data_IF_510636819309
#
_entry.id   IF_510636819309
#
_cell.length_a   1.000
_cell.length_b   1.000
_cell.length_c   1.000
_cell.angle_alpha   90.00
_cell.angle_beta   90.00
_cell.angle_gamma   90.00
#
_symmetry.space_group_name_H-M   'P 1'
#
loop_
_entity.id
_entity.type
_entity.pdbx_description
1 polymer ?
#
# COMPACT_ATOMS: atom_id res chain seq x y z
N UNK A 1 15.15 2.76 -10.21
CA UNK A 1 14.42 1.95 -10.42
C UNK A 1 13.09 2.01 -9.25
N UNK A 2 11.85 2.56 -9.81
CA UNK A 2 10.78 3.04 -9.24
C UNK A 2 10.24 1.67 -8.90
N UNK A 3 10.00 0.61 -7.95
CA UNK A 3 9.57 -0.21 -7.83
C UNK A 3 8.53 0.00 -7.45
N UNK A 4 7.53 -0.49 -8.83
CA UNK A 4 5.99 -0.46 -8.84
C UNK A 4 5.30 -0.32 -7.57
N UNK A 5 4.35 0.90 -7.63
CA UNK A 5 3.45 1.39 -7.26
C UNK A 5 2.25 0.58 -7.53
N UNK A 6 1.80 -0.34 -7.32
CA UNK A 6 0.27 -1.12 -7.54
C UNK A 6 0.04 -1.50 -5.91
N UNK A 7 -0.84 -1.04 -5.50
CA UNK A 7 -0.96 -2.07 -4.17
C UNK A 7 -2.16 -2.34 -4.26
N UNK A 8 -2.58 -3.97 -4.26
CA UNK A 8 -3.72 -4.04 -3.94
C UNK A 8 -5.09 -4.45 -4.20
N UNK A 9 -5.47 -3.37 -5.03
CA UNK A 9 -6.84 -3.28 -4.61
C UNK A 9 -7.31 -2.99 -6.11
N UNK A 10 -6.76 -3.53 -7.65
CA UNK A 10 -7.57 -3.31 -8.83
C UNK A 10 -8.28 -4.75 -9.09
N UNK A 11 -8.18 -5.50 -8.27
CA UNK A 11 -9.44 -6.81 -8.50
C UNK A 11 -10.21 -6.74 -7.32
N UNK A 12 -11.30 -6.11 -7.85
CA UNK A 12 -12.39 -6.09 -6.83
C UNK A 12 -12.44 -5.31 -5.06
N UNK A 13 -12.15 -4.12 -5.45
CA UNK A 13 -12.87 -3.54 -4.34
C UNK A 13 -13.74 -2.66 -5.80
N UNK A 14 -15.45 -2.60 -5.01
CA UNK A 14 -15.83 -1.69 -6.00
C UNK A 14 -15.48 -0.29 -6.25
N UNK A 15 -14.35 0.12 -5.70
CA UNK A 15 -14.33 1.38 -6.01
C UNK A 15 -13.82 1.76 -7.70
N UNK A 16 -14.31 2.96 -7.85
CA UNK A 16 -14.02 3.39 -9.37
C UNK A 16 -12.76 4.06 -9.99
N UNK A 17 -12.19 3.83 -10.89
CA UNK A 17 -11.41 4.16 -11.65
C UNK A 17 -10.67 5.72 -11.19
N UNK A 18 -11.51 6.75 -10.71
CA UNK A 18 -10.37 7.96 -10.31
C UNK A 18 -10.26 7.64 -8.83
N UNK A 19 -11.29 6.84 -8.12
CA UNK A 19 -10.54 6.58 -6.72
C UNK A 19 -9.26 5.66 -6.55
N UNK A 20 -8.87 5.29 -7.78
CA UNK A 20 -8.04 4.34 -7.80
C UNK A 20 -6.60 5.24 -8.17
N UNK A 21 -7.02 6.00 -9.28
CA UNK A 21 -6.24 6.84 -9.69
C UNK A 21 -5.66 8.07 -8.42
N UNK A 22 -6.63 8.58 -7.61
CA UNK A 22 -6.32 9.03 -6.47
C UNK A 22 -5.26 8.38 -5.65
N UNK A 23 -5.77 6.85 -5.21
CA UNK A 23 -4.85 6.34 -4.19
C UNK A 23 -3.49 5.66 -5.11
N UNK A 24 -3.28 5.89 -6.52
CA UNK A 24 -1.83 5.78 -7.19
C UNK A 24 -1.20 7.47 -7.06
N UNK A 25 -1.44 7.93 -7.05
CA UNK A 25 -1.65 9.63 -6.87
C UNK A 25 -0.82 9.78 -5.52
N UNK A 26 -1.47 9.43 -4.58
CA UNK A 26 -0.81 9.76 -2.96
C UNK A 26 0.03 8.81 -2.86
N UNK A 27 -0.01 8.22 -3.23
CA UNK A 27 1.49 7.21 -2.98
C UNK A 27 2.61 7.61 -3.93
N UNK A 28 2.29 8.21 -5.06
CA UNK A 28 3.86 8.41 -5.36
C UNK A 28 4.43 9.81 -4.89
N UNK A 29 3.42 10.42 -4.57
CA UNK A 29 3.31 12.00 -3.76
C UNK A 29 3.97 11.51 -2.24
N UNK A 30 3.80 10.29 -1.76
CA UNK A 30 4.27 10.35 -0.35
C UNK A 30 5.88 9.35 -0.44
N UNK A 31 5.82 8.53 -1.84
CA UNK A 31 7.45 8.01 -2.01
C UNK A 31 8.33 9.63 -2.73
N UNK A 32 7.86 10.29 -3.66
CA UNK A 32 8.80 11.68 -3.41
C UNK A 32 8.65 12.06 -2.18
N UNK A 33 8.10 12.25 -1.29
CA UNK A 33 8.44 13.27 0.32
C UNK A 33 9.17 12.32 0.69
N UNK A 34 9.19 11.18 0.93
CA UNK A 34 10.13 10.16 1.78
C UNK A 34 11.60 10.11 1.57
N UNK A 35 11.61 10.09 -0.35
CA UNK A 35 13.05 10.83 -0.59
C UNK A 35 13.49 11.85 -0.46
N UNK A 36 13.22 12.88 -0.13
CA UNK A 36 13.38 14.20 -0.10
C UNK A 36 13.59 14.27 1.60
N UNK A 37 12.94 13.74 2.24
CA UNK A 37 13.20 13.61 3.51
C UNK A 37 14.32 12.73 3.83
N UNK A 38 14.71 11.22 3.25
CA UNK A 38 15.81 11.07 3.27
C UNK A 38 16.57 11.53 2.80
N UNK A 39 16.70 12.41 1.94
CA UNK A 39 18.04 13.27 1.60
C UNK A 39 18.25 14.00 2.35
N UNK A 40 17.46 15.03 2.52
CA UNK A 40 17.96 16.06 3.72
C UNK A 40 18.19 15.80 4.75
N UNK A 41 17.74 14.84 5.59
CA UNK A 41 17.42 14.68 7.18
C UNK A 41 19.19 14.52 7.63
N UNK A 42 19.97 13.62 6.35
CA UNK A 42 21.07 13.26 6.76
C UNK A 42 22.44 14.20 6.12
N UNK A 43 21.85 15.78 6.51
CA UNK A 43 22.66 16.71 6.09
C UNK A 43 23.29 17.58 7.41
N UNK A 44 24.13 17.45 7.87
CA UNK A 44 24.33 18.46 8.88
C UNK A 44 23.66 20.15 8.88
N UNK A 45 23.31 20.74 7.77
CA UNK A 45 22.92 21.75 7.31
C UNK A 45 21.12 21.42 7.66
N UNK A 46 20.48 20.63 7.76
CA UNK A 46 19.25 20.22 8.33
C UNK A 46 18.52 21.44 9.31
N UNK A 47 19.66 21.16 10.42
CA UNK A 47 19.17 21.97 11.34
C UNK A 47 19.34 23.41 11.68
N UNK A 48 20.49 23.87 10.95
CA UNK A 48 20.66 25.43 10.51
C UNK A 48 19.83 25.77 9.86
N UNK A 49 18.75 25.59 9.06
CA UNK A 49 17.87 25.77 8.32
C UNK A 49 16.61 25.76 8.82
N UNK A 50 16.66 25.56 10.53
CA UNK A 50 15.21 25.26 11.21
C UNK A 50 15.20 26.67 11.90
N UNK A 51 16.07 27.56 12.16
CA UNK A 51 15.63 28.83 12.63
C UNK A 51 14.88 29.84 11.55
N UNK A 52 14.32 29.42 10.23
CA UNK A 52 13.54 29.77 9.66
C UNK A 52 12.25 29.37 9.57
N UNK A 53 11.15 30.43 9.46
CA UNK A 53 9.88 29.64 10.28
C UNK A 53 8.73 28.64 8.63
N UNK A 54 10.21 28.52 7.51
CA UNK A 54 10.34 27.73 6.15
C UNK A 54 10.26 26.32 6.10
N UNK A 55 10.04 26.07 7.97
CA UNK A 55 10.18 24.56 8.05
C UNK A 55 8.86 23.73 7.89
N UNK A 56 8.53 24.09 6.49
CA UNK A 56 6.78 23.41 5.94
C UNK A 56 7.33 21.75 5.73
N UNK A 57 8.32 21.57 5.32
CA UNK A 57 9.00 19.50 5.52
C UNK A 57 8.69 18.81 5.77
N UNK A 58 8.37 19.23 7.67
CA UNK A 58 8.36 18.01 8.48
C UNK A 58 7.34 16.92 8.37
N UNK A 59 6.10 16.96 8.03
CA UNK A 59 5.06 16.25 8.02
C UNK A 59 4.39 15.98 6.88
N UNK A 60 4.47 14.82 6.03
CA UNK A 60 3.69 14.64 4.64
C UNK A 60 2.36 16.00 4.88
N UNK A 61 1.52 15.76 5.85
CA UNK A 61 0.47 17.11 5.86
C UNK A 61 1.02 18.39 5.17
N UNK A 62 1.93 19.19 5.70
CA UNK A 62 2.66 20.26 5.52
C UNK A 62 3.10 20.15 4.00
N UNK A 63 3.61 19.70 3.61
CA UNK A 63 4.28 19.00 2.17
C UNK A 63 3.60 19.17 1.14
N UNK A 64 1.82 18.63 1.66
CA UNK A 64 0.72 18.72 0.39
C UNK A 64 0.03 20.00 0.55
N UNK A 65 0.07 20.33 1.44
CA UNK A 65 -0.42 22.20 1.67
C UNK A 65 0.76 22.72 0.93
N UNK A 66 2.04 22.95 1.19
CA UNK A 66 2.81 23.56 0.41
C UNK A 66 3.10 23.37 -1.27
N UNK A 67 2.42 22.34 -2.03
CA UNK A 67 2.30 22.45 -3.59
C UNK A 67 0.85 22.31 -2.98
N UNK A 68 0.21 22.82 -2.46
CA UNK A 68 -1.50 23.23 -2.67
C UNK A 68 -2.06 22.29 -3.33
N UNK A 69 -1.63 20.57 -3.19
CA UNK A 69 -2.39 19.58 -3.64
C UNK A 69 -3.83 19.66 -3.14
N UNK A 70 -4.44 19.15 -4.20
CA UNK A 70 -6.22 18.81 -3.81
C UNK A 70 -6.34 17.44 -3.89
N UNK A 71 -7.49 16.85 -4.24
CA UNK A 71 -7.80 15.52 -4.40
C UNK A 71 -7.98 15.59 -6.17
N UNK A 72 -8.32 16.20 -6.48
CA UNK A 72 -8.41 15.97 -8.00
C UNK A 72 -6.83 16.21 -8.81
N UNK A 73 -5.90 16.86 -8.14
CA UNK A 73 -4.31 16.48 -8.28
C UNK A 73 -3.77 14.97 -8.52
N UNK A 74 -4.37 14.25 -7.26
CA UNK A 74 -4.02 13.31 -6.53
C UNK A 74 -4.59 12.16 -8.26
N UNK A 75 -5.68 12.37 -8.16
CA UNK A 75 -6.32 11.48 -9.49
C UNK A 75 -5.37 11.79 -11.01
N UNK A 76 -5.59 12.99 -11.26
CA UNK A 76 -4.54 13.65 -12.22
C UNK A 76 -3.69 12.58 -12.28
N UNK A 77 -2.54 13.09 -11.19
CA UNK A 77 -0.98 12.29 -11.43
C UNK A 77 -1.27 11.03 -11.63
N UNK A 78 -2.26 10.43 -10.84
CA UNK A 78 -1.99 8.82 -10.87
C UNK A 78 -2.73 8.31 -12.40
N UNK A 79 -4.01 9.30 -12.74
CA UNK A 79 -4.06 8.99 -14.60
C UNK A 79 -3.07 8.77 -15.31
N UNK A 80 -1.88 9.92 -15.06
CA UNK A 80 -1.16 10.19 -15.72
C UNK A 80 -0.35 8.78 -15.65
N UNK A 81 0.29 8.77 -14.59
CA UNK A 81 1.83 7.35 -14.43
C UNK A 81 0.67 5.87 -14.65
N UNK A 82 -0.82 5.95 -14.38
CA UNK A 82 -1.01 5.00 -15.16
C UNK A 82 -1.48 4.60 -16.44
N UNK A 83 -1.44 5.69 -17.26
CA UNK A 83 -1.56 5.72 -18.94
C UNK A 83 -0.17 5.07 -19.44
N UNK A 84 0.91 5.14 -18.77
CA UNK A 84 2.09 4.46 -19.23
C UNK A 84 1.96 3.29 -18.93
N UNK A 85 1.18 2.62 -18.09
CA UNK A 85 0.74 1.19 -17.88
C UNK A 85 -0.34 0.76 -19.30
N UNK A 86 -1.32 1.59 -19.48
CA UNK A 86 -2.30 1.18 -20.36
C UNK A 86 -2.28 1.71 -21.78
N UNK A 87 -0.72 2.43 -22.06
CA UNK A 87 -0.92 2.44 -23.22
C UNK A 87 0.69 2.11 -24.01
N UNK A 88 1.73 1.64 -23.38
CA UNK A 88 2.47 1.55 -23.59
C UNK A 88 3.15 0.28 -23.75
N UNK A 89 4.15 -0.14 -24.69
CA UNK A 89 4.65 -1.92 -24.92
C UNK A 89 4.15 -2.99 -24.16
N UNK A 90 3.81 -2.70 -22.69
CA UNK A 90 3.82 -3.39 -21.97
C UNK A 90 2.49 -4.19 -21.17
N UNK A 91 1.79 -2.86 -21.98
CA UNK A 91 0.11 -2.76 -21.79
C UNK A 91 -0.20 -4.11 -20.69
N UNK A 92 -0.32 -3.20 -19.39
CA UNK A 92 -0.26 -4.21 -17.92
C UNK A 92 -1.66 -4.10 -17.40
N UNK A 93 -2.19 -3.33 -18.04
CA UNK A 93 -4.01 -2.70 -17.52
C UNK A 93 -4.65 -2.02 -18.75
N UNK A 94 -5.99 -3.10 -18.78
CA UNK A 94 -7.22 -2.54 -19.54
C UNK A 94 -8.62 -1.83 -18.69
N UNK A 95 -9.06 -0.98 -19.41
CA UNK A 95 -10.11 -0.67 -18.36
C UNK A 95 -11.24 -1.84 -18.84
N UNK A 96 -12.14 -2.18 -17.69
CA UNK A 96 -13.61 -3.47 -17.81
C UNK A 96 -14.31 -2.62 -17.24
N UNK A 97 -15.24 -2.82 -18.17
CA UNK A 97 -17.06 -2.69 -17.77
C UNK A 97 -17.52 -3.50 -17.13
N UNK A 98 -18.27 -3.76 -16.50
CA UNK A 98 -19.24 -4.22 -14.84
C UNK A 98 -20.25 -5.23 -16.45
N UNK A 99 -20.58 -6.25 -15.59
CA UNK A 99 -21.23 -7.06 -16.76
C UNK A 99 -23.07 -6.78 -16.40
N UNK A 100 -22.94 -5.86 -15.60
CA UNK A 100 -24.19 -5.29 -16.33
C UNK A 100 -24.34 -3.73 -17.26
N UNK A 101 -24.79 -4.29 -18.73
CA UNK A 101 -24.29 -4.07 -20.37
C UNK A 101 -24.87 -2.57 -20.51
N UNK A 102 -25.68 -1.98 -18.83
CA UNK A 102 -26.48 -0.52 -19.24
C UNK A 102 -25.78 0.89 -18.82
N UNK A 103 -25.11 1.75 -19.74
CA UNK A 103 -24.69 2.78 -19.01
C UNK A 103 -25.62 3.69 -18.37
N UNK A 104 -27.25 3.17 -18.20
CA UNK A 104 -27.83 4.46 -17.31
C UNK A 104 -27.78 3.42 -16.67
N UNK A 105 -27.30 2.91 -15.78
CA UNK A 105 -27.31 1.79 -13.98
C UNK A 105 -26.40 2.98 -13.41
N UNK A 106 -27.18 3.88 -12.55
CA UNK A 106 -26.46 4.45 -11.67
C UNK A 106 -25.23 3.80 -10.75
N UNK A 107 -25.00 2.63 -10.82
CA UNK A 107 -23.96 2.05 -10.18
C UNK A 107 -23.36 1.77 -11.01
N UNK A 108 -22.95 2.46 -12.80
CA UNK A 108 -22.05 2.36 -14.09
C UNK A 108 -20.98 2.42 -12.89
N UNK A 109 -19.47 1.60 -13.02
CA UNK A 109 -18.28 2.22 -12.67
C UNK A 109 -17.02 1.99 -13.64
N UNK A 110 -16.40 2.95 -14.08
CA UNK A 110 -14.98 2.68 -15.07
C UNK A 110 -14.46 1.50 -13.55
N UNK A 111 -13.85 0.45 -14.01
CA UNK A 111 -12.82 -0.45 -13.64
C UNK A 111 -11.67 -0.60 -14.26
N UNK A 112 -10.82 -0.93 -13.62
CA UNK A 112 -9.24 -1.89 -13.94
C UNK A 112 -9.46 -3.19 -13.91
N UNK A 113 -8.47 -3.48 -15.08
CA UNK A 113 -8.31 -5.34 -14.84
C UNK A 113 -6.60 -5.03 -15.79
N UNK A 114 -6.15 -6.15 -15.29
CA UNK A 114 -4.90 -6.75 -15.80
C UNK A 114 -5.30 -7.42 -17.48
N UNK A 115 -4.61 -7.31 -17.90
CA UNK A 115 -4.47 -7.44 -19.72
C UNK A 115 -3.99 -8.92 -19.62
N UNK A 116 -5.16 -10.08 -20.07
CA UNK A 116 -4.58 -11.54 -20.60
C UNK A 116 -3.20 -11.44 -20.52
N UNK A 117 -3.02 -10.57 -21.71
CA UNK A 117 -1.47 -11.16 -21.94
C UNK A 117 -0.57 -11.06 -20.88
N UNK A 118 -0.59 -10.14 -19.65
CA UNK A 118 0.31 -9.99 -18.33
C UNK A 118 -0.60 -10.91 -17.55
N UNK A 119 -1.26 -11.41 -17.69
CA UNK A 119 -1.69 -12.31 -16.19
C UNK A 119 -1.17 -13.55 -16.67
N UNK A 120 -0.90 -13.69 -18.21
CA UNK A 120 -0.15 -15.22 -18.42
C UNK A 120 1.83 -14.76 -18.06
N UNK A 121 1.82 -13.58 -18.32
CA UNK A 121 3.45 -13.61 -18.06
C UNK A 121 3.63 -13.46 -16.50
N UNK A 122 2.29 -13.20 -15.65
CA UNK A 122 2.76 -13.19 -13.96
C UNK A 122 2.58 -14.33 -13.26
N UNK A 123 1.96 -15.42 -13.98
CA UNK A 123 2.24 -16.81 -13.86
C UNK A 123 3.86 -17.57 -14.07
N UNK A 124 4.28 -16.57 -15.10
CA UNK A 124 5.63 -17.30 -15.09
C UNK A 124 6.99 -16.62 -14.59
N UNK A 125 6.68 -15.48 -14.01
CA UNK A 125 8.17 -14.79 -14.05
C UNK A 125 7.96 -13.53 -12.47
N UNK A 126 6.81 -13.25 -12.00
CA UNK A 126 6.50 -12.11 -11.06
C UNK A 126 6.03 -12.48 -10.09
N UNK A 127 7.59 -11.82 -8.51
CA UNK A 127 7.12 -11.44 -7.54
C UNK A 127 6.75 -10.34 -7.13
N UNK A 128 5.44 -10.12 -7.23
CA UNK A 128 5.07 -8.70 -6.92
C UNK A 128 4.86 -8.89 -5.58
N UNK A 129 5.28 -7.26 -4.85
CA UNK A 129 5.65 -7.62 -3.49
C UNK A 129 4.60 -6.44 -2.96
N UNK A 130 4.01 -6.84 -1.81
CA UNK A 130 2.92 -6.29 -0.91
C UNK A 130 3.82 -4.79 -0.45
N UNK A 131 2.98 -3.76 -0.65
CA UNK A 131 3.63 -2.43 -0.11
C UNK A 131 3.50 -2.03 1.13
N UNK A 132 2.99 -2.54 1.51
CA UNK A 132 2.70 -2.80 2.98
C UNK A 132 3.29 -4.47 3.91
N UNK A 133 4.17 -4.42 4.45
CA UNK A 133 4.86 -5.53 5.00
C UNK A 133 5.62 -6.10 6.39
N UNK A 134 5.06 -7.02 6.68
CA UNK A 134 5.31 -7.65 8.45
C UNK A 134 6.70 -6.62 8.75
N UNK A 135 7.10 -6.20 9.40
CA UNK A 135 8.47 -5.68 10.15
C UNK A 135 9.52 -6.51 10.87
N UNK A 136 10.75 -6.48 10.13
CA UNK A 136 11.66 -7.55 10.58
C UNK A 136 12.47 -6.86 12.18
N UNK A 137 11.86 -5.39 12.64
CA UNK A 137 12.18 -4.96 13.67
C UNK A 137 11.30 -5.06 14.73
N UNK A 138 11.11 -4.25 16.00
CA UNK A 138 9.76 -3.92 17.20
C UNK A 138 9.30 -2.51 16.04
N UNK A 139 8.06 -2.55 16.34
CA UNK A 139 6.81 -1.66 16.00
C UNK A 139 7.19 -0.59 16.60
N UNK A 140 7.08 0.90 16.17
CA UNK A 140 6.74 1.93 16.93
C UNK A 140 5.56 1.91 18.06
N UNK A 141 5.85 2.50 19.03
CA UNK A 141 4.82 2.75 19.99
C UNK A 141 3.65 3.63 19.92
N UNK A 142 2.29 3.28 19.87
CA UNK A 142 1.54 3.92 19.46
C UNK A 142 1.21 5.31 21.11
N UNK A 143 1.13 5.99 21.26
CA UNK A 143 0.69 7.14 22.76
C UNK A 143 0.28 8.51 22.05
N UNK A 144 -0.71 9.12 22.85
CA UNK A 144 -1.51 10.47 22.74
C UNK A 144 -0.63 11.47 21.94
N UNK A 145 0.65 11.38 22.02
CA UNK A 145 1.62 12.25 21.49
C UNK A 145 2.62 11.72 20.45
N UNK A 146 2.50 10.31 19.53
CA UNK A 146 3.01 9.51 18.80
C UNK A 146 2.41 8.72 17.78
N UNK A 147 2.42 8.77 16.52
CA UNK A 147 2.00 7.71 15.37
C UNK A 147 3.29 6.70 15.43
N UNK A 148 2.39 5.46 16.07
CA UNK A 148 3.05 4.00 16.02
C UNK A 148 2.82 3.23 14.92
N UNK A 149 3.22 1.91 14.97
CA UNK A 149 3.44 0.54 14.01
C UNK A 149 4.59 1.08 13.26
N UNK A 150 4.51 1.52 11.82
CA UNK A 150 5.76 1.56 10.95
C UNK A 150 6.54 2.38 11.45
N UNK A 151 7.96 2.48 11.50
CA UNK A 151 9.09 3.40 12.19
C UNK A 151 8.89 5.02 11.01
N UNK A 152 8.66 4.75 9.47
CA UNK A 152 8.09 5.70 9.26
C UNK A 152 6.81 6.89 9.63
N UNK A 153 6.03 6.06 10.51
CA UNK A 153 4.55 6.49 10.55
C UNK A 153 4.54 7.70 11.81
N UNK A 154 5.73 7.61 12.38
CA UNK A 154 6.17 9.12 13.14
C UNK A 154 5.98 10.26 12.39
N UNK A 155 6.61 10.35 10.79
CA UNK A 155 6.79 11.52 10.18
C UNK A 155 5.49 11.61 9.28
N UNK A 156 4.60 10.55 8.64
CA UNK A 156 3.78 10.43 7.61
C UNK A 156 2.49 10.81 8.74
N UNK A 157 1.95 10.44 9.87
CA UNK A 157 1.07 10.39 10.95
C UNK A 157 0.05 10.08 10.63
N UNK A 158 0.13 8.78 10.20
CA UNK A 158 -1.05 8.14 9.92
C UNK A 158 -1.65 7.40 11.26
N UNK A 159 -2.98 8.03 11.65
CA UNK A 159 -3.48 7.17 12.37
C UNK A 159 -3.46 5.88 12.38
N UNK A 160 -4.18 5.54 14.13
CA UNK A 160 -4.72 3.84 14.32
C UNK A 160 -5.81 3.46 13.54
N UNK A 161 -6.84 4.26 13.25
CA UNK A 161 -8.07 4.10 13.15
C UNK A 161 -8.40 4.55 11.44
N UNK A 162 -9.06 2.69 10.80
CA UNK A 162 -8.99 2.94 9.48
C UNK A 162 -10.55 3.23 9.17
N UNK A 163 -10.92 4.12 8.55
CA UNK A 163 -11.90 4.68 8.33
C UNK A 163 -12.62 6.30 7.85
N UNK A 164 -13.65 6.61 7.02
CA UNK A 164 -13.76 7.89 6.92
C UNK A 164 -13.61 8.86 8.15
N UNK A 165 -13.02 10.32 7.44
CA UNK A 165 -12.90 11.23 8.70
C UNK A 165 -13.86 11.69 8.80
N UNK A 166 -15.31 11.66 7.94
CA UNK A 166 -16.92 11.91 8.40
C UNK A 166 -17.78 11.30 9.62
N UNK A 167 -16.94 10.07 10.01
CA UNK A 167 -17.07 9.36 10.63
C UNK A 167 -15.83 9.36 11.95
N UNK A 168 -15.66 10.64 13.08
CA UNK A 168 -14.62 10.50 13.47
C UNK A 168 -15.00 10.08 14.68
N UNK A 169 -14.37 8.92 15.10
CA UNK A 169 -14.79 7.69 16.62
C UNK A 169 -14.26 8.89 17.45
N UNK A 170 -14.89 9.12 18.62
CA UNK A 170 -14.62 9.47 19.89
C UNK A 170 -14.32 8.89 20.83
N UNK A 171 -13.41 8.68 21.54
CA UNK A 171 -12.69 7.25 22.21
C UNK A 171 -12.90 7.95 23.31
N UNK A 172 -13.66 7.65 24.40
CA UNK A 172 -13.19 7.77 26.19
C UNK A 172 -11.99 7.71 26.82
N UNK A 173 -11.41 6.12 26.00
CA UNK A 173 -10.15 6.05 27.15
C UNK A 173 -9.18 5.77 26.38
N UNK A 174 -8.61 6.84 25.15
CA UNK A 174 -7.38 6.36 24.55
C UNK A 174 -6.12 5.47 24.90
N UNK A 175 -5.87 5.75 26.35
CA UNK A 175 -4.60 5.39 26.72
C UNK A 175 -4.56 3.69 26.84
N UNK A 176 -5.71 3.00 27.26
CA UNK A 176 -6.37 1.37 26.93
C UNK A 176 -5.77 1.17 25.83
N UNK A 177 -6.10 1.92 24.74
CA UNK A 177 -6.31 1.65 23.41
C UNK A 177 -5.06 1.72 22.88
N UNK A 178 -3.80 2.72 23.06
CA UNK A 178 -2.75 2.28 22.95
C UNK A 178 -1.67 1.09 23.94
N UNK A 179 -2.30 1.22 25.06
CA UNK A 179 -1.55 -0.16 25.54
C UNK A 179 -1.81 -0.93 24.41
N UNK A 180 -3.34 -1.30 24.17
CA UNK A 180 -4.03 -2.78 23.69
C UNK A 180 -3.09 -3.19 22.49
N UNK A 181 -3.03 -1.91 21.60
CA UNK A 181 -2.17 -2.01 20.26
C UNK A 181 -0.97 -2.10 20.51
N UNK A 182 -0.04 -1.60 21.57
CA UNK A 182 1.65 -2.01 21.78
C UNK A 182 1.31 -3.04 22.21
N UNK A 183 0.59 -3.54 22.52
CA UNK A 183 0.74 -5.08 23.44
C UNK A 183 0.84 -6.20 22.23
N UNK A 184 -0.31 -6.09 21.40
CA UNK A 184 -0.83 -6.72 20.28
C UNK A 184 0.73 -6.80 19.34
N UNK A 185 1.30 -5.50 19.29
CA UNK A 185 1.94 -5.33 17.82
C UNK A 185 3.55 -6.23 18.72
N UNK A 186 3.91 -6.32 19.76
CA UNK A 186 4.87 -6.97 20.00
C UNK A 186 5.07 -8.37 19.82
N UNK A 187 4.24 -8.87 19.55
CA UNK A 187 4.16 -10.38 19.11
C UNK A 187 4.78 -10.94 18.10
N UNK A 188 6.02 -11.07 18.16
CA UNK A 188 6.65 -12.00 16.96
C UNK A 188 6.08 -12.96 16.34
N UNK A 189 6.19 -12.86 14.94
CA UNK A 189 5.57 -13.92 14.29
C UNK A 189 6.82 -14.63 13.31
N UNK A 190 6.64 -15.86 12.76
CA UNK A 190 7.43 -16.73 12.35
C UNK A 190 7.05 -17.03 11.38
N UNK A 191 7.07 -18.03 9.67
CA UNK A 191 6.94 -18.17 9.16
C UNK A 191 6.87 -19.74 9.29
N UNK A 192 6.08 -20.27 9.17
CA UNK A 192 5.59 -21.93 8.91
C UNK A 192 6.24 -22.72 7.70
N UNK A 193 7.61 -22.69 7.62
CA UNK A 193 8.31 -23.05 6.93
C UNK A 193 7.78 -24.83 6.40
N UNK A 194 7.20 -25.63 7.42
CA UNK A 194 6.99 -26.88 6.70
C UNK A 194 5.73 -26.53 6.21
N UNK A 195 4.46 -26.04 6.86
CA UNK A 195 3.45 -25.25 5.92
C UNK A 195 3.91 -24.93 4.53
N UNK A 196 4.69 -23.89 4.41
CA UNK A 196 4.95 -23.39 3.40
C UNK A 196 5.59 -24.29 2.50
N UNK A 197 7.16 -25.30 2.48
CA UNK A 197 7.06 -26.41 1.66
C UNK A 197 6.28 -27.30 1.44
N UNK A 198 5.25 -27.84 2.44
CA UNK A 198 4.46 -28.64 1.73
C UNK A 198 3.39 -27.73 0.71
N UNK A 199 2.41 -26.29 1.01
CA UNK A 199 1.85 -25.70 0.25
C UNK A 199 2.43 -25.20 -1.51
N UNK A 200 4.05 -25.33 -1.28
CA UNK A 200 4.77 -25.29 -2.44
C UNK A 200 4.81 -26.67 -3.03
N UNK A 201 4.64 -27.77 -2.54
CA UNK A 201 5.34 -29.13 -3.46
C UNK A 201 3.75 -29.94 -3.40
N UNK A 202 3.33 -30.86 -2.52
CA UNK A 202 2.02 -31.58 -2.65
C UNK A 202 1.04 -31.09 -2.26
N UNK A 203 0.99 -30.09 -2.02
CA UNK A 203 -0.11 -29.14 -1.27
C UNK A 203 -0.75 -27.91 -2.25
N UNK A 204 0.05 -28.13 -3.59
CA UNK A 204 -0.09 -26.72 -4.07
C UNK A 204 -1.81 -26.93 -4.96
N UNK A 205 -2.06 -27.83 -5.16
CA UNK A 205 -3.54 -28.60 -5.42
C UNK A 205 -4.39 -27.27 -4.45
N UNK A 206 -4.43 -27.54 -3.33
CA UNK A 206 -5.32 -27.07 -2.20
C UNK A 206 -5.44 -25.47 -2.64
N UNK A 207 -4.54 -24.99 -3.50
CA UNK A 207 -4.58 -23.37 -3.72
C UNK A 207 -4.52 -23.09 -5.08
N UNK A 208 -4.82 -24.32 -5.76
CA UNK A 208 -5.44 -23.69 -7.35
C UNK A 208 -6.79 -24.89 -7.46
N UNK A 209 -7.04 -25.04 -6.05
CA UNK A 209 -8.84 -25.81 -6.59
C UNK A 209 -10.01 -25.44 -5.57
N UNK A 210 -9.45 -24.55 -4.26
CA UNK A 210 -10.63 -24.04 -3.56
C UNK A 210 -11.62 -23.35 -4.60
N UNK A 211 -12.83 -23.70 -3.90
CA UNK A 211 -13.91 -23.09 -3.93
C UNK A 211 -14.14 -21.54 -3.36
N UNK A 212 -13.01 -20.84 -3.43
CA UNK A 212 -13.16 -19.34 -3.23
C UNK A 212 -12.25 -18.79 -4.55
N UNK A 213 -12.80 -18.28 -5.27
CA UNK A 213 -12.57 -17.66 -6.43
C UNK A 213 -10.90 -16.71 -6.23
N UNK A 214 -9.85 -17.13 -5.52
CA UNK A 214 -8.22 -16.26 -5.72
C UNK A 214 -7.79 -16.53 -7.04
N UNK A 215 -8.02 -15.36 -7.44
CA UNK A 215 -6.66 -15.35 -8.89
C UNK A 215 -5.40 -15.93 -8.58
N UNK A 216 -4.89 -16.45 -9.25
CA UNK A 216 -4.08 -16.91 -9.19
C UNK A 216 -1.91 -16.24 -8.43
N UNK A 217 -2.35 -14.98 -8.66
CA UNK A 217 -1.53 -13.89 -8.13
C UNK A 217 -1.36 -13.83 -6.87
N UNK A 218 -2.64 -14.13 -6.03
CA UNK A 218 -3.08 -13.66 -4.92
C UNK A 218 -2.31 -14.96 -4.11
N UNK A 219 -2.17 -15.77 -4.53
CA UNK A 219 -1.66 -17.36 -4.16
C UNK A 219 0.10 -17.33 -4.04
N UNK A 220 0.20 -16.64 -5.24
CA UNK A 220 1.72 -16.31 -5.80
C UNK A 220 2.28 -15.39 -4.40
N UNK A 221 1.56 -14.45 -4.33
CA UNK A 221 2.09 -13.55 -3.61
C UNK A 221 1.71 -13.89 -2.17
N UNK A 222 1.04 -14.49 -1.57
CA UNK A 222 1.29 -15.13 -0.12
C UNK A 222 2.38 -15.82 -0.35
N UNK A 223 2.73 -17.29 -0.57
CA UNK A 223 3.67 -17.86 -0.92
C UNK A 223 4.98 -16.82 -1.12
N UNK A 224 4.91 -16.19 -1.87
CA UNK A 224 6.33 -15.20 -2.12
C UNK A 224 6.85 -14.52 -0.88
N UNK A 225 5.53 -13.83 -0.43
CA UNK A 225 5.88 -13.13 0.87
C UNK A 225 6.69 -14.16 2.05
N UNK A 226 5.79 -15.09 2.56
CA UNK A 226 6.21 -16.40 3.23
C UNK A 226 8.04 -16.69 2.62
N UNK A 227 7.90 -16.70 1.86
CA UNK A 227 9.55 -16.98 1.14
C UNK A 227 10.28 -16.07 2.07
N UNK A 228 9.95 -14.86 1.17
CA UNK A 228 10.99 -13.40 1.58
C UNK A 228 11.23 -14.10 2.90
N UNK A 229 10.40 -13.81 4.56
CA UNK A 229 10.34 -13.79 5.49
C UNK A 229 10.85 -15.50 6.02
N UNK A 230 11.01 -16.29 5.61
CA UNK A 230 11.22 -17.44 6.02
C UNK A 230 13.09 -17.40 6.00
N UNK A 231 13.81 -17.29 5.02
CA UNK A 231 15.30 -16.41 4.31
C UNK A 231 15.42 -15.31 4.87
N UNK A 232 14.92 -14.81 5.81
CA UNK A 232 15.25 -13.56 6.52
C UNK A 232 15.37 -13.78 7.87
N UNK A 233 15.06 -14.99 8.45
CA UNK A 233 14.76 -15.87 9.88
C UNK A 233 16.51 -16.87 9.81
N UNK A 234 16.97 -16.73 8.77
CA UNK A 234 18.32 -16.90 8.68
C UNK A 234 19.70 -15.76 8.94
N UNK A 235 19.61 -14.89 9.69
CA UNK A 235 20.50 -13.81 9.91
C UNK A 235 20.25 -13.18 11.37
#
# INVERSE_FOLDING_TARGET
MVALVISRECIIRGEGYTNTCAGIGITIVKDAYMRLYQKYSKTENFVIRMNDPSSYLYSFENFVKFLGLVNYDYASIGTFFLSFYMNGDTQIFDTYFGSSGDKDDPNFRYMLKYTDEYLNKLEEEFKIRPMLMPMLCKPALWSKNKFGGYLSNSIMKEGFTIGTKVHAHKFSNEDIIYETLNNLNKIPFQVNNLLLTYLKGVGKYLLSKSNIDLEPYVVERILGTAEFFSDVDKF
#
